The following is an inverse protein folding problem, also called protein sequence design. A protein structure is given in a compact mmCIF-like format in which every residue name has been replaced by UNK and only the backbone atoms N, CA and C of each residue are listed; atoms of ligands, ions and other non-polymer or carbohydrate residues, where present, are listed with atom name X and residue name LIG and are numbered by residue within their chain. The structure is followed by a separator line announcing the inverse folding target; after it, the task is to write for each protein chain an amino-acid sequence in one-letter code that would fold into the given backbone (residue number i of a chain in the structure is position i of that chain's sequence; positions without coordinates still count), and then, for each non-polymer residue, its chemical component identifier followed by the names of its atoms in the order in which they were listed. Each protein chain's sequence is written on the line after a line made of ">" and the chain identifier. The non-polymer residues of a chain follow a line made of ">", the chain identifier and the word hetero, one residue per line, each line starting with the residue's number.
data_IF_175750665372
#
_entry.id   IF_175750665372
#
_cell.length_a   1.000
_cell.length_b   1.000
_cell.length_c   1.000
_cell.angle_alpha   90.00
_cell.angle_beta   90.00
_cell.angle_gamma   90.00
#
_symmetry.space_group_name_H-M   'P 1'
#
loop_
_entity.id
_entity.type
_entity.pdbx_description
1 polymer ?
#
# COMPACT_ATOMS: atom_id res chain seq x y z
N UNK A 1 26.63 -2.59 -4.56
CA UNK A 1 25.16 -2.39 -4.65
C UNK A 1 24.31 -1.85 -3.97
N UNK A 2 23.68 -1.03 -3.90
CA UNK A 2 22.57 -0.52 -2.88
C UNK A 2 21.73 -1.41 -2.24
N UNK A 3 21.42 -1.71 -1.50
CA UNK A 3 19.90 -2.68 -0.97
C UNK A 3 19.21 -1.64 -0.89
N UNK A 4 17.41 -2.39 -1.18
CA UNK A 4 16.14 -1.66 -0.82
C UNK A 4 16.37 -0.78 0.64
N UNK A 5 16.87 -2.12 1.26
CA UNK A 5 16.86 -1.19 2.72
C UNK A 5 17.10 -0.04 3.00
N UNK A 6 18.00 1.09 2.69
CA UNK A 6 18.05 2.07 2.40
C UNK A 6 17.09 3.12 2.12
N UNK A 7 16.03 2.54 1.59
CA UNK A 7 15.25 3.60 1.09
C UNK A 7 13.53 3.22 1.87
N UNK A 8 13.72 1.88 2.71
CA UNK A 8 12.49 1.74 3.41
C UNK A 8 11.99 2.61 4.41
N UNK A 9 10.48 2.95 4.20
CA UNK A 9 10.17 4.27 5.50
C UNK A 9 9.17 3.78 6.32
N UNK A 10 9.06 3.46 7.63
CA UNK A 10 8.93 2.55 8.60
C UNK A 10 7.91 3.34 9.02
N UNK A 11 8.14 5.00 8.94
CA UNK A 11 6.59 5.91 9.66
C UNK A 11 6.02 5.17 9.12
N UNK A 12 5.19 5.18 8.02
CA UNK A 12 4.13 4.54 7.47
C UNK A 12 3.50 3.63 8.06
N UNK A 13 2.40 3.37 8.40
CA UNK A 13 1.70 2.72 9.36
C UNK A 13 0.93 2.08 7.66
N UNK A 14 0.78 0.85 7.95
CA UNK A 14 -0.39 0.22 7.30
C UNK A 14 -1.74 0.67 7.38
N UNK A 15 -2.77 0.45 6.69
CA UNK A 15 -4.24 0.21 6.93
C UNK A 15 -4.27 -1.40 7.37
N UNK A 16 -5.07 -0.88 8.78
CA UNK A 16 -5.89 -2.43 9.05
C UNK A 16 -7.30 -3.10 8.12
N UNK A 17 -7.54 -4.20 7.63
CA UNK A 17 -8.69 -4.43 7.27
C UNK A 17 -10.18 -4.17 7.93
N UNK A 18 -10.02 -3.69 9.05
CA UNK A 18 -10.80 -3.15 9.78
C UNK A 18 -11.07 -2.28 10.18
N UNK A 19 -9.97 -0.97 9.75
CA UNK A 19 -10.13 0.28 10.09
C UNK A 19 -11.18 0.57 8.90
N UNK A 20 -11.64 2.03 8.87
CA UNK A 20 -12.77 2.83 7.93
C UNK A 20 -12.24 3.38 6.72
N UNK A 21 -13.29 3.47 5.75
CA UNK A 21 -12.86 4.17 4.73
C UNK A 21 -12.40 5.77 5.15
N UNK A 22 -13.27 6.04 6.01
CA UNK A 22 -12.65 7.79 6.59
C UNK A 22 -11.16 8.11 6.85
N UNK A 23 -11.07 6.91 7.74
CA UNK A 23 -9.40 6.60 7.93
C UNK A 23 -8.30 6.59 6.95
N UNK A 24 -8.91 5.98 6.10
CA UNK A 24 -8.30 6.07 4.70
C UNK A 24 -8.28 7.04 3.70
N UNK A 25 -9.09 7.71 3.84
CA UNK A 25 -9.44 9.09 3.39
C UNK A 25 -8.32 10.23 3.90
N UNK A 26 -8.25 9.72 5.20
CA UNK A 26 -8.34 10.72 5.71
C UNK A 26 -5.96 10.83 5.60
N UNK A 27 -5.76 10.04 5.23
CA UNK A 27 -4.55 9.62 5.19
C UNK A 27 -3.94 10.10 3.84
N UNK A 28 -5.13 9.87 2.50
CA UNK A 28 -4.49 9.92 1.18
C UNK A 28 -4.29 12.04 1.39
N UNK A 29 -5.04 12.43 2.66
CA UNK A 29 -5.03 13.73 2.65
C UNK A 29 -4.15 14.56 3.00
N UNK A 30 -3.57 13.61 4.27
CA UNK A 30 -2.29 14.25 5.07
C UNK A 30 -1.03 13.21 3.95
N UNK A 31 -1.04 12.86 3.75
CA UNK A 31 0.23 12.33 2.49
C UNK A 31 0.42 12.08 0.57
N UNK A 32 1.31 12.27 0.30
CA UNK A 32 1.16 12.56 -1.66
C UNK A 32 1.18 11.24 -1.74
N UNK A 33 0.71 10.45 -1.33
CA UNK A 33 0.82 8.78 -1.88
C UNK A 33 -0.27 8.41 -2.55
N UNK A 34 0.14 7.98 -3.74
CA UNK A 34 -1.16 7.06 -4.73
C UNK A 34 -1.90 5.84 -3.94
N UNK A 35 -1.29 5.24 -2.72
CA UNK A 35 -1.50 4.49 -2.65
C UNK A 35 -1.27 3.58 -1.31
N UNK A 36 -1.80 2.75 -0.01
CA UNK A 36 -1.34 2.59 0.88
C UNK A 36 -1.97 1.14 1.39
N UNK A 37 -0.68 0.58 1.90
CA UNK A 37 -0.65 -1.44 1.71
C UNK A 37 -2.39 -1.33 3.53
N UNK A 38 -2.99 -2.75 2.94
CA UNK A 38 -3.64 -3.12 3.62
C UNK A 38 -3.53 -4.55 4.41
N UNK A 39 -3.40 -4.37 5.64
CA UNK A 39 -2.77 -6.10 6.47
C UNK A 39 -4.23 -6.47 7.07
N UNK A 40 -4.53 -7.95 7.15
CA UNK A 40 -5.40 -8.61 7.72
C UNK A 40 -4.51 -9.37 8.79
N UNK A 41 -4.55 -9.10 9.73
CA UNK A 41 -3.79 -9.40 11.45
C UNK A 41 -1.90 -9.73 11.04
N UNK A 42 -1.56 -8.77 10.78
CA UNK A 42 -0.37 -8.59 10.31
C UNK A 42 -0.04 -8.93 8.81
N UNK A 43 -0.71 -9.58 8.01
CA UNK A 43 -0.25 -10.17 6.64
C UNK A 43 -0.15 -8.99 5.90
N UNK A 44 0.00 -8.86 4.49
CA UNK A 44 -0.43 -7.79 3.47
C UNK A 44 -1.33 -8.73 3.01
N UNK A 45 -2.18 -7.91 2.72
CA UNK A 45 -3.44 -8.14 1.60
C UNK A 45 -3.39 -7.69 0.35
N UNK A 46 -2.53 -6.25 0.74
CA UNK A 46 -3.02 -5.29 -1.38
C UNK A 46 -2.90 -4.38 -0.69
N UNK A 47 -2.97 -2.95 -1.48
CA UNK A 47 -3.06 -1.75 -1.57
C UNK A 47 -4.44 -1.23 -2.23
N UNK A 48 -4.86 -0.39 -0.93
CA UNK A 48 -6.11 0.70 -1.79
C UNK A 48 -5.28 1.91 -2.16
N UNK A 49 -6.10 2.30 -3.36
CA UNK A 49 -5.71 3.27 -4.45
C UNK A 49 -6.44 4.44 -4.08
N UNK A 50 -5.92 5.72 -3.72
CA UNK A 50 -6.69 6.88 -3.83
C UNK A 50 -7.87 7.51 -4.55
N UNK A 51 -7.87 7.29 -5.80
CA UNK A 51 -8.50 7.37 -6.57
C UNK A 51 -9.88 6.24 -6.40
N UNK A 52 -9.83 5.00 -5.88
CA UNK A 52 -11.02 4.08 -5.64
C UNK A 52 -11.15 4.75 -3.88
N UNK A 53 -10.51 4.79 -3.34
CA UNK A 53 -11.15 5.38 -1.77
C UNK A 53 -11.94 6.40 -1.97
N UNK A 54 -11.60 7.34 -2.86
CA UNK A 54 -12.13 8.68 -2.55
C UNK A 54 -13.83 8.68 -3.06
N UNK A 55 -14.09 7.56 -3.92
CA UNK A 55 -15.57 7.17 -4.17
C UNK A 55 -16.15 6.68 -3.43
N UNK A 56 -15.93 5.77 -2.68
CA UNK A 56 -16.37 4.84 -1.53
C UNK A 56 -16.63 5.58 -0.45
N UNK A 57 -17.42 4.95 0.10
CA UNK A 57 -18.45 5.66 1.80
C UNK A 57 -17.78 5.69 2.56
N UNK A 58 -17.47 6.50 3.61
CA UNK A 58 -16.51 7.04 4.34
C UNK A 58 -16.70 6.37 5.68
N UNK A 59 -18.24 5.61 5.77
CA UNK A 59 -18.71 4.89 7.09
C UNK A 59 -18.39 3.41 6.46
N UNK A 60 -18.15 3.03 5.31
CA UNK A 60 -17.75 1.64 5.22
C UNK A 60 -16.42 1.30 6.10
N UNK A 61 -16.23 0.09 5.72
CA UNK A 61 -14.50 -1.03 6.27
C UNK A 61 -14.18 -0.89 5.15
N UNK A 62 -12.36 -0.52 5.63
CA UNK A 62 -11.57 -1.18 4.62
C UNK A 62 -12.03 -1.73 3.48
N UNK A 63 -12.23 -3.50 4.47
CA UNK A 63 -12.28 -4.35 4.30
C UNK A 63 -13.61 -5.07 3.11
N UNK A 64 -14.24 -3.57 2.99
CA UNK A 64 -15.78 -4.19 1.77
C UNK A 64 -15.42 -3.50 1.03
N UNK A 65 -13.87 -2.72 0.72
CA UNK A 65 -13.35 -2.56 -1.03
C UNK A 65 -12.54 -3.85 -0.96
N UNK A 66 -12.59 -5.05 -0.19
CA UNK A 66 -11.40 -6.13 -0.74
C UNK A 66 -11.20 -6.18 -2.23
N UNK A 67 -12.35 -6.44 -2.87
CA UNK A 67 -12.21 -6.85 -4.55
C UNK A 67 -11.46 -5.55 -5.75
N UNK A 68 -11.82 -4.45 -4.72
CA UNK A 68 -10.84 -3.44 -5.44
C UNK A 68 -8.97 -3.34 -4.83
N UNK A 69 -8.86 -4.17 -4.40
CA UNK A 69 -7.42 -3.71 -3.83
C UNK A 69 -6.82 -3.98 -4.86
N UNK A 70 -5.39 -3.59 -5.10
CA UNK A 70 -4.69 -3.81 -6.26
C UNK A 70 -3.36 -4.13 -5.43
N UNK A 71 -2.50 -5.81 -5.48
CA UNK A 71 -1.86 -6.29 -5.02
C UNK A 71 -0.75 -6.31 -5.58
N UNK A 72 0.38 -5.65 -5.26
CA UNK A 72 1.67 -5.42 -5.98
C UNK A 72 2.75 -4.76 -4.60
N UNK A 73 3.74 -5.57 -4.74
CA UNK A 73 4.61 -5.53 -3.94
C UNK A 73 6.12 -6.09 -4.57
N UNK A 74 7.28 -5.67 -3.63
CA UNK A 74 8.96 -6.07 -4.08
C UNK A 74 9.33 -6.66 -2.75
N UNK A 75 10.41 -7.67 -2.28
CA UNK A 75 10.90 -7.80 -1.63
C UNK A 75 12.15 -7.26 -0.94
N UNK A 76 12.68 -7.24 0.18
CA UNK A 76 13.66 -6.16 0.30
C UNK A 76 14.93 -6.52 -0.92
N UNK A 77 15.30 -8.06 -1.27
CA UNK A 77 16.50 -8.58 -2.12
C UNK A 77 16.13 -8.03 -3.87
N UNK A 78 15.10 -7.62 -3.83
CA UNK A 78 14.24 -7.11 -5.24
C UNK A 78 15.35 -5.88 -6.11
N UNK A 79 15.67 -5.96 -6.93
CA UNK A 79 16.68 -5.02 -7.59
C UNK A 79 16.19 -3.83 -8.12
N UNK A 80 16.86 -2.54 -8.10
CA UNK A 80 15.86 -1.60 -8.50
C UNK A 80 15.42 -1.54 -10.00
N UNK A 81 15.92 -2.15 -10.87
CA UNK A 81 15.79 -2.26 -12.20
C UNK A 81 13.69 -3.05 -11.97
N UNK A 82 14.13 -3.71 -11.31
CA UNK A 82 12.44 -4.75 -11.15
C UNK A 82 11.41 -3.56 -10.52
N UNK A 83 11.75 -3.21 -9.07
CA UNK A 83 11.25 -1.85 -7.96
C UNK A 83 10.11 -0.75 -9.66
N UNK A 84 11.59 -0.47 -9.74
CA UNK A 84 11.01 0.44 -11.12
C UNK A 84 9.86 0.44 -12.09
N UNK A 85 10.16 -1.14 -12.56
CA UNK A 85 8.98 -1.52 -12.96
C UNK A 85 7.58 -1.82 -12.44
N UNK A 86 7.43 -1.70 -11.32
CA UNK A 86 6.47 -1.75 -10.16
C UNK A 86 5.66 -0.68 -10.10
N UNK A 87 6.93 0.14 -9.96
CA UNK A 87 6.27 1.70 -10.07
C UNK A 87 5.42 2.02 -11.30
N UNK A 88 5.89 1.63 -12.76
CA UNK A 88 5.48 2.26 -13.89
C UNK A 88 3.89 1.83 -13.75
N UNK A 89 4.75 0.17 -13.61
CA UNK A 89 3.05 -0.52 -14.18
C UNK A 89 1.96 0.02 -13.42
N UNK A 90 2.12 -0.24 -11.76
CA UNK A 90 0.91 -0.13 -10.81
C UNK A 90 0.67 1.53 -11.19
N UNK A 91 1.60 2.19 -12.14
CA UNK A 91 0.92 4.02 -11.80
C UNK A 91 0.90 4.38 -10.10
N UNK A 92 2.01 3.78 -9.06
CA UNK A 92 2.08 4.22 -7.88
C UNK A 92 3.55 5.21 -7.38
N UNK A 93 2.96 5.83 -6.62
CA UNK A 93 4.51 6.24 -6.32
C UNK A 93 4.87 5.94 -4.41
N UNK A 94 4.22 4.39 -3.99
CA UNK A 94 4.64 4.05 -3.10
C UNK A 94 4.38 2.72 -3.56
N UNK A 95 5.52 1.88 -2.85
CA UNK A 95 5.53 0.05 -2.81
C UNK A 95 5.72 -0.29 -1.88
N UNK A 96 4.56 -1.07 -1.33
CA UNK A 96 5.40 -1.75 0.09
C UNK A 96 6.33 -2.82 -0.32
N UNK A 97 7.08 -3.27 1.08
CA UNK A 97 8.16 -4.05 0.57
C UNK A 97 8.50 -4.86 2.03
N UNK A 98 7.94 -6.38 1.48
CA UNK A 98 7.83 -7.53 2.02
C UNK A 98 9.67 -8.18 2.65
N UNK A 99 9.24 -8.46 3.45
CA UNK A 99 11.14 -9.26 3.95
C UNK A 99 10.46 -10.99 3.82
N UNK A 100 11.47 -11.76 3.69
CA UNK A 100 11.52 -12.52 2.69
C UNK A 100 10.42 -13.67 3.42
N UNK A 101 10.23 -13.77 4.49
CA UNK A 101 9.22 -14.42 5.59
C UNK A 101 7.62 -14.20 5.04
N UNK A 102 7.61 -12.78 4.58
CA UNK A 102 6.02 -12.68 4.44
C UNK A 102 5.63 -13.44 2.86
#
# INVERSE_FOLDING_TARGET
>A
MNNLTSYINNEIKPLKHTDSIAEAQDLFLDFPYTHFPVTEDGTYIGCVSKENVELLNSDALVNESRFHFERFFVRTSTIWLDVLEIFAKNESNLIPVLDDKN
#
